data_IF_178754607764
#
_entry.id   IF_178754607764
#
_cell.length_a   1.000
_cell.length_b   1.000
_cell.length_c   1.000
_cell.angle_alpha   90.00
_cell.angle_beta   90.00
_cell.angle_gamma   90.00
#
_symmetry.space_group_name_H-M   'P 1'
#
loop_
_entity.id
_entity.type
_entity.pdbx_description
1 polymer ?
#
# COMPACT_ATOMS: atom_id res chain seq x y z
N UNK A 1 33.44 -49.91 -7.15
CA UNK A 1 32.75 -48.58 -7.70
C UNK A 1 31.66 -47.79 -6.25
N UNK A 2 32.52 -46.93 -5.60
CA UNK A 2 31.98 -46.40 -4.50
C UNK A 2 30.71 -45.94 -4.74
N UNK A 3 29.20 -45.57 -4.41
CA UNK A 3 28.35 -45.07 -4.64
C UNK A 3 28.31 -44.20 -4.14
N UNK A 4 28.75 -42.52 -5.06
CA UNK A 4 28.49 -41.51 -4.61
C UNK A 4 26.93 -41.25 -3.84
N UNK A 5 26.76 -40.94 -2.78
CA UNK A 5 25.13 -40.49 -2.12
C UNK A 5 24.93 -39.49 -2.68
N UNK A 6 23.85 -39.18 -3.20
CA UNK A 6 23.34 -38.36 -3.98
C UNK A 6 23.67 -37.02 -2.76
N UNK A 7 23.60 -35.80 -3.22
CA UNK A 7 24.00 -34.48 -2.67
C UNK A 7 22.57 -34.09 -1.67
N UNK A 8 22.22 -33.91 -0.55
CA UNK A 8 21.58 -33.32 -0.17
C UNK A 8 20.81 -32.30 -0.32
N UNK A 9 19.43 -32.05 0.08
CA UNK A 9 18.54 -30.85 -0.37
C UNK A 9 19.64 -29.64 0.40
N UNK A 10 19.85 -28.81 1.18
CA UNK A 10 21.37 -28.55 1.37
C UNK A 10 22.42 -28.09 0.77
N UNK A 11 22.91 -29.02 0.81
CA UNK A 11 24.18 -29.43 -0.66
C UNK A 11 24.02 -29.13 -2.39
N UNK A 12 22.69 -29.29 -2.33
CA UNK A 12 21.91 -28.29 -3.83
C UNK A 12 21.56 -26.78 -3.50
N UNK A 13 21.05 -26.87 -2.39
CA UNK A 13 20.27 -25.40 -2.52
C UNK A 13 21.59 -24.58 -2.37
N UNK A 14 22.58 -24.85 -1.54
CA UNK A 14 23.91 -24.20 -1.04
C UNK A 14 24.53 -24.08 -2.48
N UNK A 15 24.90 -24.52 -3.28
CA UNK A 15 25.14 -24.76 -4.68
C UNK A 15 24.62 -23.99 -5.61
N UNK A 16 23.22 -23.88 -5.45
CA UNK A 16 22.63 -22.67 -6.17
C UNK A 16 23.09 -21.18 -6.03
N UNK A 17 22.98 -21.67 -4.56
CA UNK A 17 23.26 -20.02 -4.04
C UNK A 17 24.90 -19.39 -4.37
N UNK A 18 25.52 -20.17 -4.19
CA UNK A 18 26.70 -19.90 -4.44
C UNK A 18 26.49 -19.26 -6.10
N UNK A 19 26.11 -20.12 -7.51
CA UNK A 19 25.99 -19.70 -8.46
C UNK A 19 25.23 -18.59 -8.83
N UNK A 20 24.16 -17.71 -7.97
CA UNK A 20 23.42 -16.55 -8.16
C UNK A 20 24.42 -15.60 -7.44
N UNK A 21 25.29 -16.05 -6.62
CA UNK A 21 26.34 -15.02 -6.08
C UNK A 21 27.28 -14.78 -7.00
N UNK A 22 27.59 -15.37 -7.60
CA UNK A 22 28.50 -15.63 -8.77
C UNK A 22 27.97 -14.75 -9.96
N UNK A 23 26.76 -14.44 -10.17
CA UNK A 23 26.33 -13.90 -11.27
C UNK A 23 26.41 -12.46 -11.37
N UNK A 24 26.17 -11.92 -12.77
CA UNK A 24 26.67 -10.35 -13.12
C UNK A 24 25.62 -9.48 -12.13
N UNK A 25 24.61 -9.71 -11.49
CA UNK A 25 23.38 -8.83 -10.91
C UNK A 25 23.74 -8.98 -9.70
N UNK A 26 23.76 -7.46 -8.85
CA UNK A 26 23.32 -7.59 -7.88
C UNK A 26 22.31 -8.75 -6.93
N UNK A 27 22.99 -9.65 -6.65
CA UNK A 27 21.84 -10.63 -6.00
C UNK A 27 21.16 -10.63 -5.35
N UNK A 28 20.49 -10.74 -4.70
CA UNK A 28 19.80 -10.34 -3.35
C UNK A 28 20.44 -11.73 -1.59
N UNK A 29 21.15 -12.55 -2.86
CA UNK A 29 21.76 -13.21 -1.79
C UNK A 29 22.96 -13.01 -1.31
N UNK A 30 23.76 -11.95 -2.61
CA UNK A 30 24.91 -11.24 -1.95
C UNK A 30 24.41 -10.51 -0.28
N UNK A 31 23.07 -9.71 -0.21
CA UNK A 31 22.75 -8.99 0.52
C UNK A 31 22.04 -10.04 1.52
N UNK A 32 21.51 -11.21 1.43
CA UNK A 32 21.14 -11.96 2.23
C UNK A 32 22.05 -12.03 3.54
N UNK A 33 23.68 -12.76 2.36
CA UNK A 33 24.49 -13.28 3.43
C UNK A 33 25.09 -11.84 4.60
N UNK A 34 25.18 -10.56 3.81
CA UNK A 34 24.87 -9.71 4.85
C UNK A 34 24.76 -9.55 6.29
N UNK A 35 22.89 -9.94 6.29
CA UNK A 35 22.31 -9.86 7.37
C UNK A 35 22.14 -11.64 8.30
N UNK A 36 21.68 -11.73 9.51
CA UNK A 36 21.06 -12.80 10.20
C UNK A 36 20.06 -13.66 9.70
N UNK A 37 19.74 -13.58 8.32
CA UNK A 37 18.90 -14.27 7.70
C UNK A 37 18.95 -16.10 7.81
N UNK A 38 18.50 -17.05 7.97
CA UNK A 38 18.83 -18.28 7.77
C UNK A 38 19.02 -18.34 6.71
N UNK A 39 20.16 -18.66 6.43
CA UNK A 39 20.11 -18.79 4.57
C UNK A 39 20.49 -20.50 4.59
N UNK A 40 20.08 -21.32 5.49
CA UNK A 40 20.52 -22.99 4.95
C UNK A 40 19.08 -23.18 4.90
N UNK A 41 17.94 -22.79 5.94
CA UNK A 41 16.40 -23.25 4.96
C UNK A 41 16.19 -22.19 4.19
N UNK A 42 16.53 -21.05 3.66
CA UNK A 42 16.31 -20.77 1.92
C UNK A 42 17.13 -21.48 1.00
N UNK A 43 18.32 -21.83 1.00
CA UNK A 43 18.81 -23.09 0.28
C UNK A 43 18.45 -24.11 0.60
N UNK A 44 18.04 -24.98 1.51
CA UNK A 44 17.16 -25.90 1.70
C UNK A 44 15.69 -25.66 0.42
N UNK A 45 15.14 -24.79 0.60
CA UNK A 45 13.62 -23.97 0.05
C UNK A 45 14.13 -24.41 -1.36
N UNK A 46 15.02 -23.64 -1.82
CA UNK A 46 15.64 -23.18 -3.16
C UNK A 46 15.87 -24.69 -3.60
N UNK A 47 16.34 -25.82 -3.00
CA UNK A 47 16.62 -27.12 -3.74
C UNK A 47 15.73 -28.13 -4.06
N UNK A 48 14.72 -27.85 -3.07
CA UNK A 48 13.41 -28.67 -2.86
C UNK A 48 12.27 -28.55 -3.87
N UNK A 49 12.44 -27.00 -4.43
CA UNK A 49 11.59 -26.62 -5.26
C UNK A 49 11.70 -25.41 -6.49
N UNK A 50 13.21 -25.35 -6.78
CA UNK A 50 13.52 -24.03 -7.10
C UNK A 50 14.21 -23.58 -8.32
N UNK A 51 13.89 -23.34 -9.27
CA UNK A 51 14.38 -22.99 -10.61
C UNK A 51 14.88 -21.34 -10.10
N UNK A 52 15.85 -20.44 -10.01
CA UNK A 52 16.04 -19.73 -9.18
C UNK A 52 14.77 -18.14 -9.96
N UNK A 53 14.63 -17.74 -9.06
CA UNK A 53 13.96 -16.11 -9.71
C UNK A 53 14.75 -15.25 -10.88
N UNK A 54 15.94 -15.72 -10.79
CA UNK A 54 16.91 -14.67 -11.80
C UNK A 54 16.92 -15.18 -12.86
N UNK A 55 16.95 -16.41 -13.39
CA UNK A 55 17.23 -16.68 -14.60
C UNK A 55 16.07 -16.22 -15.60
N UNK A 56 15.42 -15.24 -15.56
CA UNK A 56 14.55 -14.95 -16.52
C UNK A 56 13.77 -15.78 -17.09
N UNK A 57 13.91 -16.92 -16.70
CA UNK A 57 13.25 -18.18 -17.73
C UNK A 57 11.13 -18.44 -16.72
N UNK A 58 11.46 -17.66 -15.94
CA UNK A 58 10.12 -18.29 -14.83
C UNK A 58 8.76 -16.82 -15.55
N UNK A 59 8.15 -17.41 -15.90
CA UNK A 59 6.61 -16.73 -16.22
C UNK A 59 5.70 -17.44 -15.07
N UNK A 60 5.42 -16.19 -14.10
CA UNK A 60 4.62 -16.17 -13.42
C UNK A 60 3.39 -16.65 -13.63
N UNK A 61 2.51 -17.27 -13.13
CA UNK A 61 1.20 -17.38 -13.99
C UNK A 61 0.41 -17.17 -12.54
N UNK A 62 -0.97 -16.32 -13.03
CA UNK A 62 -2.08 -16.44 -11.65
C UNK A 62 -3.09 -17.69 -12.10
N UNK A 63 -2.82 -18.95 -11.05
CA UNK A 63 -3.79 -20.23 -11.48
C UNK A 63 -5.41 -19.74 -10.76
N UNK A 64 -5.22 -18.90 -9.69
CA UNK A 64 -6.48 -18.52 -9.43
C UNK A 64 -6.28 -17.28 -8.21
N UNK A 65 -6.71 -16.45 -7.90
CA UNK A 65 -7.16 -15.73 -6.91
C UNK A 65 -6.24 -15.88 -5.49
N UNK A 66 -4.85 -15.67 -5.76
CA UNK A 66 -4.68 -15.77 -4.24
C UNK A 66 -3.67 -16.61 -4.51
N UNK A 67 -3.16 -17.52 -5.85
CA UNK A 67 -2.38 -18.44 -6.20
C UNK A 67 -1.47 -17.89 -7.13
N UNK A 68 -0.55 -18.25 -6.76
CA UNK A 68 0.80 -17.79 -8.15
C UNK A 68 1.40 -19.09 -8.21
N UNK A 69 1.50 -19.95 -9.36
CA UNK A 69 2.20 -20.60 -9.60
C UNK A 69 3.21 -20.06 -10.66
N UNK A 70 4.87 -20.78 -10.47
CA UNK A 70 6.02 -20.93 -11.51
C UNK A 70 6.00 -21.83 -12.15
N UNK A 71 6.31 -21.99 -13.11
CA UNK A 71 7.02 -23.09 -14.17
C UNK A 71 8.15 -23.35 -14.09
N UNK A 72 9.11 -24.50 -14.60
CA UNK A 72 10.07 -24.51 -14.84
C UNK A 72 10.07 -24.34 -16.39
N UNK A 73 11.02 -24.59 -17.21
CA UNK A 73 11.49 -24.68 -18.73
C UNK A 73 10.95 -25.75 -19.26
N UNK A 74 10.87 -27.01 -18.64
CA UNK A 74 10.39 -27.99 -19.05
C UNK A 74 8.77 -28.10 -19.18
N UNK A 75 8.06 -26.66 -18.67
CA UNK A 75 6.63 -26.31 -17.95
C UNK A 75 5.80 -27.45 -17.04
N UNK A 76 6.76 -27.77 -16.27
CA UNK A 76 6.12 -28.51 -14.80
C UNK A 76 5.98 -26.87 -13.45
N UNK A 77 4.88 -26.90 -13.19
CA UNK A 77 4.71 -26.79 -11.76
C UNK A 77 5.88 -27.01 -10.47
N UNK A 78 6.21 -25.98 -10.63
CA UNK A 78 7.95 -26.26 -9.37
C UNK A 78 7.76 -25.53 -8.04
N UNK A 79 6.50 -24.16 -7.85
CA UNK A 79 6.12 -23.79 -6.93
C UNK A 79 5.35 -23.20 -6.93
N UNK A 80 4.10 -23.04 -5.81
CA UNK A 80 2.99 -21.98 -6.02
C UNK A 80 3.30 -21.40 -4.46
N UNK A 81 2.76 -20.10 -4.97
CA UNK A 81 2.58 -19.02 -3.53
C UNK A 81 1.39 -18.61 -3.32
N UNK A 82 1.03 -19.73 -2.04
CA UNK A 82 -0.55 -19.24 -1.50
C UNK A 82 -0.62 -17.52 -0.87
N UNK A 83 -1.51 -16.61 -1.29
CA UNK A 83 -1.69 -15.65 -0.14
C UNK A 83 -2.89 -15.41 0.25
N UNK A 84 -3.24 -15.24 1.68
CA UNK A 84 -4.07 -14.98 2.38
C UNK A 84 -4.45 -13.67 2.00
N UNK A 85 -5.78 -13.92 2.77
CA UNK A 85 -6.11 -12.59 3.07
C UNK A 85 -6.27 -11.35 3.97
N UNK A 86 -5.37 -10.66 4.22
CA UNK A 86 -4.95 -10.06 5.49
C UNK A 86 -6.27 -9.35 6.13
N UNK A 87 -5.99 -9.65 7.31
CA UNK A 87 -6.63 -9.37 8.44
C UNK A 87 -6.63 -7.61 8.57
N UNK A 88 -7.82 -6.56 8.82
CA UNK A 88 -7.85 -5.17 8.76
C UNK A 88 -6.74 -4.90 9.89
N UNK A 89 -5.83 -3.49 9.24
CA UNK A 89 -4.70 -3.21 10.66
C UNK A 89 -3.49 -4.36 10.54
N UNK A 90 -3.72 -6.04 9.71
CA UNK A 90 -2.69 -6.27 10.19
C UNK A 90 -2.43 -7.06 11.93
N UNK A 91 -3.72 -7.10 12.20
CA UNK A 91 -3.34 -7.50 13.95
C UNK A 91 -3.58 -8.83 13.31
N UNK A 92 -2.74 -9.73 13.80
CA UNK A 92 -3.05 -11.57 13.44
C UNK A 92 -2.88 -12.07 15.49
N UNK A 93 -3.65 -12.52 15.53
CA UNK A 93 -3.78 -13.27 17.35
C UNK A 93 -2.58 -14.48 16.65
N UNK A 94 -1.90 -14.48 18.09
CA UNK A 94 -1.10 -16.39 18.29
C UNK A 94 -1.46 -17.36 17.49
N UNK A 95 -2.62 -17.03 18.11
CA UNK A 95 -3.22 -18.87 17.32
C UNK A 95 -3.36 -18.80 16.33
N UNK A 96 -3.93 -17.40 15.70
CA UNK A 96 -3.72 -17.78 13.31
C UNK A 96 -2.74 -18.14 13.55
N UNK A 97 -1.20 -17.65 13.93
CA UNK A 97 -0.25 -17.40 13.61
C UNK A 97 0.66 -18.75 13.71
N UNK A 98 0.39 -19.48 14.65
CA UNK A 98 0.44 -20.94 14.73
C UNK A 98 -0.08 -21.77 13.84
N UNK A 99 -1.44 -21.71 13.54
CA UNK A 99 -2.04 -22.52 12.55
C UNK A 99 -1.25 -22.07 10.71
N UNK A 100 -0.85 -21.31 10.59
CA UNK A 100 -0.23 -20.47 9.80
C UNK A 100 1.15 -21.89 9.25
N UNK A 101 1.71 -21.34 10.79
CA UNK A 101 3.04 -21.55 10.75
C UNK A 101 2.84 -23.66 10.53
N UNK A 102 1.70 -23.94 11.16
CA UNK A 102 1.25 -25.96 11.30
C UNK A 102 1.63 -26.01 9.73
N UNK A 103 0.47 -25.20 8.95
CA UNK A 103 0.14 -25.83 7.78
C UNK A 103 1.48 -25.53 6.67
N UNK A 104 1.98 -24.58 6.88
CA UNK A 104 3.47 -24.02 6.34
C UNK A 104 4.75 -25.07 6.73
N UNK A 105 4.41 -25.70 7.70
CA UNK A 105 5.40 -26.84 7.70
C UNK A 105 4.64 -28.48 7.13
N UNK A 106 3.71 -28.17 7.07
CA UNK A 106 3.43 -29.62 6.61
C UNK A 106 2.63 -29.67 4.74
N UNK A 107 2.83 -28.27 4.21
CA UNK A 107 2.42 -28.46 2.79
C UNK A 107 3.45 -27.75 2.26
N UNK A 108 4.45 -26.88 3.01
CA UNK A 108 5.42 -25.30 2.69
C UNK A 108 6.92 -25.89 3.16
N UNK A 109 7.58 -24.89 2.20
CA UNK A 109 9.11 -24.57 2.57
C UNK A 109 9.49 -24.10 4.36
N UNK A 110 8.45 -24.04 4.99
CA UNK A 110 8.44 -23.52 6.69
C UNK A 110 9.13 -21.87 6.28
N UNK A 111 9.37 -21.33 5.24
CA UNK A 111 9.48 -19.66 5.24
C UNK A 111 7.76 -18.96 5.08
N UNK A 112 7.61 -18.12 6.10
CA UNK A 112 7.13 -17.39 5.52
C UNK A 112 7.38 -15.83 5.16
N UNK A 113 6.27 -15.59 4.19
CA UNK A 113 6.79 -13.55 3.70
C UNK A 113 5.51 -12.92 4.56
N UNK A 114 6.03 -11.94 5.28
CA UNK A 114 5.14 -11.20 6.02
C UNK A 114 5.14 -9.59 4.79
N UNK A 115 4.29 -9.70 3.81
CA UNK A 115 4.59 -8.72 2.78
C UNK A 115 4.16 -7.55 3.15
N UNK A 116 5.12 -6.71 3.27
CA UNK A 116 5.38 -5.01 4.17
C UNK A 116 4.52 -3.94 3.91
N UNK A 117 3.93 -4.05 2.58
CA UNK A 117 3.13 -2.84 1.55
C UNK A 117 1.84 -3.66 1.73
N UNK A 118 2.20 -4.53 1.08
CA UNK A 118 0.52 -5.22 0.78
C UNK A 118 0.09 -5.97 1.35
N UNK A 119 0.75 -6.23 3.32
CA UNK A 119 0.10 -6.60 4.22
C UNK A 119 -0.60 -8.15 3.94
N UNK A 120 0.27 -8.85 2.71
CA UNK A 120 -0.39 -9.98 2.98
C UNK A 120 0.65 -11.21 3.50
N UNK A 121 -0.10 -12.24 3.98
CA UNK A 121 0.65 -13.49 4.55
C UNK A 121 0.87 -14.39 3.07
N UNK A 122 2.06 -14.30 3.19
CA UNK A 122 2.58 -15.37 1.48
C UNK A 122 3.28 -16.87 2.07
N UNK A 123 2.60 -18.24 1.79
CA UNK A 123 3.58 -19.25 1.75
C UNK A 123 3.72 -19.35 0.83
N UNK A 124 4.97 -20.55 0.69
CA UNK A 124 5.58 -21.36 -0.35
C UNK A 124 5.23 -22.44 -0.07
N UNK A 125 4.73 -23.28 -1.35
CA UNK A 125 3.63 -24.48 -1.20
C UNK A 125 4.25 -25.11 -2.26
N UNK A 126 4.67 -26.30 -1.46
CA UNK A 126 4.56 -27.64 -2.25
C UNK A 126 3.57 -27.73 -3.35
N UNK A 127 4.35 -28.16 -4.62
CA UNK A 127 3.56 -27.83 -6.51
C UNK A 127 2.88 -29.35 -5.75
N UNK A 128 3.44 -30.19 -5.49
CA UNK A 128 2.39 -31.31 -5.48
C UNK A 128 1.23 -31.64 -4.28
N UNK A 129 1.08 -30.98 -3.54
CA UNK A 129 0.36 -30.34 -2.42
C UNK A 129 -0.17 -29.44 -2.54
N UNK A 130 -0.46 -28.84 -3.59
CA UNK A 130 -1.16 -27.58 -3.10
C UNK A 130 -2.62 -27.63 -3.19
N UNK A 131 -3.57 -28.51 -3.40
CA UNK A 131 -4.99 -28.73 -3.25
C UNK A 131 -5.18 -29.04 -1.91
N UNK A 132 -4.37 -29.92 -1.27
CA UNK A 132 -4.15 -30.30 0.43
C UNK A 132 -4.37 -28.99 1.04
N UNK A 133 -3.22 -28.03 0.75
CA UNK A 133 -2.64 -26.88 1.42
C UNK A 133 -4.17 -25.74 1.34
N UNK A 134 -4.35 -25.73 -0.28
CA UNK A 134 -6.03 -24.68 0.24
C UNK A 134 -7.11 -25.11 1.05
N UNK A 135 -7.09 -26.88 1.24
CA UNK A 135 -7.90 -27.39 1.95
C UNK A 135 -7.55 -27.23 3.65
N UNK A 136 -6.54 -26.92 3.32
CA UNK A 136 -5.67 -26.87 5.17
C UNK A 136 -6.12 -25.13 5.44
N UNK A 137 -5.82 -24.64 4.45
CA UNK A 137 -5.93 -23.15 4.40
C UNK A 137 -7.32 -22.65 5.17
N UNK A 138 -7.78 -23.12 4.70
CA UNK A 138 -9.47 -22.97 4.81
C UNK A 138 -9.96 -23.45 6.24
N UNK A 139 -9.53 -25.05 6.38
CA UNK A 139 -10.04 -26.10 7.43
C UNK A 139 -8.96 -25.46 8.24
N UNK A 140 -8.09 -25.67 8.72
CA UNK A 140 -6.76 -25.55 9.82
C UNK A 140 -7.08 -23.46 10.22
N UNK A 141 -6.56 -23.02 9.43
CA UNK A 141 -6.46 -21.83 9.41
C UNK A 141 -7.78 -21.09 9.25
N UNK A 142 -8.60 -21.38 8.82
CA UNK A 142 -10.04 -20.55 8.51
C UNK A 142 -10.40 -19.02 8.02
N UNK A 143 -9.14 -19.54 7.15
CA UNK A 143 -9.06 -17.78 5.82
C UNK A 143 -9.15 -18.70 4.67
N UNK A 144 -9.26 -17.77 3.82
CA UNK A 144 -9.16 -17.90 2.14
C UNK A 144 -8.18 -17.31 1.73
N UNK A 145 -7.74 -17.91 0.37
CA UNK A 145 -6.59 -17.57 -0.87
C UNK A 145 -7.34 -16.47 -1.26
N UNK A 146 -6.40 -15.40 -1.51
CA UNK A 146 -6.66 -14.20 -2.28
C UNK A 146 -5.94 -13.39 -2.52
N UNK A 147 -6.03 -11.88 -2.93
CA UNK A 147 -5.57 -11.32 -3.40
C UNK A 147 -4.08 -11.06 -4.39
N UNK A 148 -4.37 -12.04 -5.23
CA UNK A 148 -3.63 -11.75 -6.33
C UNK A 148 -4.37 -11.81 -7.91
N UNK A 149 -3.31 -11.57 -8.73
CA UNK A 149 -3.95 -11.59 -10.08
C UNK A 149 -4.72 -10.10 -10.43
N UNK A 150 -5.75 -10.20 -10.93
CA UNK A 150 -6.73 -9.56 -12.28
C UNK A 150 -7.67 -8.79 -11.31
N UNK A 151 -7.74 -9.29 -9.96
CA UNK A 151 -8.63 -8.99 -9.07
C UNK A 151 -8.72 -7.95 -8.16
N UNK A 152 -9.40 -7.93 -7.01
CA UNK A 152 -8.92 -6.94 -6.53
C UNK A 152 -7.30 -7.69 -5.20
N UNK A 153 -6.46 -6.76 -5.79
CA UNK A 153 -5.81 -7.23 -5.28
C UNK A 153 -5.23 -7.25 -3.67
N UNK A 154 -5.60 -6.28 -3.13
CA UNK A 154 -4.76 -5.97 -1.97
C UNK A 154 -6.05 -4.41 -1.06
N UNK A 155 -6.53 -4.98 0.20
CA UNK A 155 -7.00 -4.39 1.07
C UNK A 155 -5.85 -4.02 1.96
N UNK A 156 -5.54 -2.79 2.43
CA UNK A 156 -4.53 -2.88 3.27
C UNK A 156 -4.84 -1.36 4.00
N UNK A 157 -5.04 -1.55 5.70
CA UNK A 157 -5.56 -0.59 6.42
C UNK A 157 -4.01 -0.35 7.75
N UNK A 158 -3.64 0.94 7.74
CA UNK A 158 -3.12 1.04 8.70
C UNK A 158 -3.93 0.74 10.55
N UNK A 159 -2.96 0.83 11.35
CA UNK A 159 -3.99 0.29 12.67
C UNK A 159 -4.71 1.11 13.04
N UNK A 160 -4.96 2.80 12.25
CA UNK A 160 -6.02 3.48 12.76
C UNK A 160 -6.26 3.66 14.29
N UNK A 161 -7.39 4.10 14.59
CA UNK A 161 -7.47 4.35 16.36
C UNK A 161 -7.16 3.17 16.87
N UNK A 162 -7.17 1.88 16.28
CA UNK A 162 -6.62 1.11 17.96
C UNK A 162 -5.41 0.91 18.14
N UNK A 163 -4.47 1.94 17.57
CA UNK A 163 -3.00 1.99 17.90
C UNK A 163 -2.70 3.53 17.43
N UNK A 164 -2.86 4.56 17.11
CA UNK A 164 -3.19 5.57 17.00
C UNK A 164 -3.74 6.85 16.87
N UNK A 165 -3.24 7.75 18.02
CA UNK A 165 -4.25 9.20 18.23
C UNK A 165 -4.15 9.95 16.85
N UNK A 166 -3.48 10.04 15.95
CA UNK A 166 -3.53 10.73 15.10
C UNK A 166 -4.69 10.21 13.84
N UNK A 167 -5.42 9.33 14.14
CA UNK A 167 -6.57 8.47 12.99
C UNK A 167 -7.38 9.70 13.73
N UNK A 168 -8.30 9.37 12.44
CA UNK A 168 -9.15 11.03 12.04
C UNK A 168 -10.48 10.00 11.98
N UNK A 169 -10.56 8.30 11.09
CA UNK A 169 -12.07 7.81 11.63
C UNK A 169 -11.01 5.89 11.46
N UNK A 170 -12.04 5.19 11.73
CA UNK A 170 -11.91 4.08 11.84
C UNK A 170 -11.52 3.13 10.99
N UNK A 171 -10.28 2.96 10.40
CA UNK A 171 -9.51 2.66 8.74
C UNK A 171 -9.87 0.67 9.10
N UNK A 172 -9.41 0.29 10.24
CA UNK A 172 -10.23 -1.22 10.49
C UNK A 172 -11.55 -1.58 10.07
N UNK A 173 -12.57 -0.79 10.51
CA UNK A 173 -14.13 -0.75 10.07
C UNK A 173 -14.27 -0.50 8.48
N UNK A 174 -13.19 0.62 8.44
CA UNK A 174 -13.45 1.03 6.64
C UNK A 174 -12.99 0.04 6.12
N UNK A 175 -12.16 -1.01 6.17
CA UNK A 175 -11.12 -1.43 5.17
C UNK A 175 -12.41 -3.05 5.33
N UNK A 176 -13.40 -3.34 6.58
CA UNK A 176 -13.88 -4.51 6.34
C UNK A 176 -15.17 -4.30 5.86
N UNK A 177 -15.73 -3.28 6.26
CA UNK A 177 -16.95 -2.88 5.24
C UNK A 177 -16.61 -2.95 4.05
N UNK A 178 -15.80 -2.37 2.92
CA UNK A 178 -15.40 -1.84 1.74
C UNK A 178 -15.33 -3.24 0.95
N UNK A 179 -14.89 -4.04 1.78
CA UNK A 179 -14.22 -5.26 1.56
C UNK A 179 -15.15 -6.45 1.30
N UNK A 180 -16.26 -6.62 2.66
CA UNK A 180 -17.37 -7.01 2.67
C UNK A 180 -18.65 -6.99 1.93
N UNK A 181 -18.61 -5.43 1.49
CA UNK A 181 -19.61 -4.94 0.79
C UNK A 181 -20.08 -5.83 -0.71
N UNK A 182 -21.61 -6.62 -0.34
CA UNK A 182 -21.64 -6.78 -2.26
C UNK A 182 -20.83 -6.73 -3.16
N UNK A 183 -20.84 -5.39 -3.44
CA UNK A 183 -21.04 -4.56 -4.62
C UNK A 183 -19.33 -4.59 -4.60
N UNK A 184 -18.85 -5.09 -3.98
CA UNK A 184 -17.32 -4.85 -3.81
C UNK A 184 -16.73 -6.86 -3.79
N UNK A 185 -17.44 -7.33 -3.03
CA UNK A 185 -17.27 -8.50 -2.88
C UNK A 185 -17.32 -9.77 -3.81
N UNK A 186 -18.38 -9.40 -4.42
CA UNK A 186 -18.52 -10.77 -5.53
C UNK A 186 -17.49 -10.26 -6.66
N UNK A 187 -16.33 -9.06 -6.65
CA UNK A 187 -15.33 -9.41 -7.51
C UNK A 187 -14.08 -10.06 -7.02
N UNK A 188 -14.25 -9.98 -5.60
CA UNK A 188 -12.98 -10.48 -4.79
C UNK A 188 -12.00 -11.44 -5.08
N UNK A 189 -12.41 -12.87 -5.74
CA UNK A 189 -11.53 -13.94 -6.32
C UNK A 189 -11.75 -13.77 -7.56
N UNK A 190 -12.60 -12.93 -8.24
CA UNK A 190 -12.72 -12.94 -10.31
C UNK A 190 -11.44 -12.64 -10.48
N UNK A 191 -11.25 -12.67 -11.51
CA UNK A 191 -10.02 -12.92 -12.54
C UNK A 191 -10.55 -12.07 -13.89
N UNK A 192 -10.71 -10.91 -13.53
CA UNK A 192 -11.50 -10.10 -14.65
C UNK A 192 -11.14 -8.94 -14.31
N UNK A 193 -10.60 -8.24 -13.99
CA UNK A 193 -10.10 -6.49 -14.10
C UNK A 193 -9.08 -6.35 -15.78
N UNK A 194 -9.12 -5.45 -16.34
CA UNK A 194 -7.74 -5.50 -16.86
C UNK A 194 -6.77 -5.85 -16.14
N UNK A 195 -6.83 -5.28 -14.95
CA UNK A 195 -5.33 -5.73 -14.38
C UNK A 195 -5.71 -5.28 -12.73
N UNK A 196 -5.00 -5.55 -11.59
CA UNK A 196 -5.15 -5.90 -10.37
C UNK A 196 -5.78 -4.20 -9.72
N UNK A 197 -6.49 -4.16 -8.78
CA UNK A 197 -6.73 -3.08 -8.51
C UNK A 197 -6.63 -3.24 -7.17
N UNK A 198 -6.19 -2.66 -5.95
CA UNK A 198 -5.76 -1.96 -4.78
C UNK A 198 -6.57 -1.18 -3.59
N UNK A 199 -7.00 -1.48 -2.59
CA UNK A 199 -7.82 -0.13 -2.06
C UNK A 199 -6.83 -0.03 -0.67
N UNK A 200 -6.57 1.24 -0.16
CA UNK A 200 -5.63 1.60 0.78
C UNK A 200 -6.52 2.31 1.63
N UNK A 201 -6.08 2.06 3.53
CA UNK A 201 -7.29 3.14 4.37
C UNK A 201 -5.86 3.71 5.06
N UNK A 202 -5.62 5.00 4.89
CA UNK A 202 -4.62 5.59 5.96
C UNK A 202 -5.68 6.84 6.97
N UNK A 203 -5.11 6.65 7.98
CA UNK A 203 -6.11 7.13 9.66
C UNK A 203 -5.84 9.15 9.24
N UNK A 204 -4.95 9.18 8.83
CA UNK A 204 -4.41 10.57 8.54
C UNK A 204 -3.52 10.79 7.28
N UNK A 205 -3.30 12.03 6.87
CA UNK A 205 -2.63 12.31 6.17
C UNK A 205 -1.01 11.72 6.27
N UNK A 206 -0.61 12.13 7.41
CA UNK A 206 1.28 10.79 7.20
C UNK A 206 1.20 9.64 6.51
N UNK A 207 -0.22 9.46 5.97
CA UNK A 207 -0.07 8.17 4.55
C UNK A 207 0.53 6.80 4.94
N UNK A 208 0.37 6.52 6.53
CA UNK A 208 1.39 4.85 7.03
C UNK A 208 1.07 3.64 5.56
N UNK A 209 -0.41 3.55 5.53
CA UNK A 209 -0.73 2.64 4.66
C UNK A 209 -0.26 2.95 3.17
N UNK A 210 0.62 4.25 2.99
CA UNK A 210 1.53 4.72 1.59
C UNK A 210 -0.30 4.55 0.58
N UNK A 211 -1.12 4.99 0.97
CA UNK A 211 -2.35 4.89 -0.28
C UNK A 211 -2.44 5.53 -1.21
N UNK A 212 -1.58 6.84 -1.11
CA UNK A 212 -1.54 8.02 -2.17
C UNK A 212 -0.51 7.50 -2.91
N UNK A 213 0.39 6.76 -3.15
CA UNK A 213 1.10 5.85 -3.69
C UNK A 213 1.38 4.85 -4.39
N UNK A 214 0.18 4.10 -3.88
CA UNK A 214 0.21 2.45 -3.96
C UNK A 214 -0.68 1.78 -4.38
N UNK A 215 -1.85 2.88 -4.08
CA UNK A 215 -3.75 1.76 -4.45
C UNK A 215 -4.05 2.70 -5.54
N UNK A 216 -5.25 2.05 -5.52
CA UNK A 216 -5.75 2.66 -7.10
C UNK A 216 -6.89 3.32 -6.27
N UNK A 217 -7.53 3.01 -5.21
CA UNK A 217 -8.58 3.75 -4.30
C UNK A 217 -7.44 3.58 -3.14
N UNK A 218 -7.40 5.24 -2.92
CA UNK A 218 -6.86 5.72 -1.58
C UNK A 218 -7.62 6.48 -0.71
N UNK A 219 -7.55 6.33 0.39
CA UNK A 219 -8.66 6.78 1.50
C UNK A 219 -7.61 7.18 2.56
N UNK A 220 -7.89 8.28 2.99
CA UNK A 220 -6.81 9.11 3.80
C UNK A 220 -7.56 10.15 4.80
N UNK A 221 -7.40 9.76 6.40
CA UNK A 221 -8.36 10.81 6.96
C UNK A 221 -7.72 12.04 6.97
N UNK A 222 -8.63 13.51 6.89
CA UNK A 222 -8.23 14.57 6.98
C UNK A 222 -9.27 14.96 7.63
N UNK A 223 -8.65 16.62 7.76
CA UNK A 223 -9.80 17.74 7.77
C UNK A 223 -10.23 18.99 7.50
N UNK A 224 -11.20 19.51 7.53
CA UNK A 224 -11.22 20.90 6.28
C UNK A 224 -10.76 22.35 7.86
N UNK A 225 -10.27 23.18 7.10
CA UNK A 225 -9.87 23.97 8.37
C UNK A 225 -8.13 23.84 8.89
N UNK A 226 -7.97 25.27 9.69
CA UNK A 226 -6.77 25.25 10.83
C UNK A 226 -6.54 23.68 11.45
N UNK A 227 -5.40 23.06 12.11
CA UNK A 227 -6.16 22.22 13.53
C UNK A 227 -6.33 23.00 14.11
N UNK A 228 -6.90 22.05 15.48
CA UNK A 228 -7.00 22.72 16.67
C UNK A 228 -6.17 23.26 17.26
N UNK A 229 -5.91 24.09 18.02
CA UNK A 229 -5.14 24.84 19.00
C UNK A 229 -5.29 25.03 20.69
N UNK A 230 -5.28 24.57 21.80
CA UNK A 230 -5.31 24.49 22.98
C UNK A 230 -4.22 25.74 23.18
N UNK A 231 -4.23 26.94 22.93
CA UNK A 231 -3.73 27.51 23.96
C UNK A 231 -2.66 27.91 25.18
N UNK A 232 -3.60 27.63 26.13
CA UNK A 232 -3.33 26.93 27.81
C UNK A 232 -2.45 26.02 27.91
N UNK A 233 -2.60 25.15 27.02
CA UNK A 233 -1.83 24.09 27.21
C UNK A 233 -0.62 23.81 26.38
N UNK A 234 -0.40 24.72 25.46
CA UNK A 234 0.31 25.50 24.42
C UNK A 234 1.51 26.04 25.44
N UNK A 235 1.10 26.91 26.17
CA UNK A 235 1.53 27.78 26.63
C UNK A 235 2.21 27.25 27.87
N UNK A 236 1.37 26.52 28.21
CA UNK A 236 2.46 25.78 29.53
C UNK A 236 3.47 24.89 29.40
N UNK A 237 3.27 24.22 28.00
CA UNK A 237 4.37 23.25 27.31
C UNK A 237 5.54 24.06 26.65
N UNK A 238 5.16 25.28 26.55
CA UNK A 238 6.35 26.18 26.03
C UNK A 238 7.10 26.57 27.41
N UNK A 239 6.22 27.49 28.37
CA UNK A 239 6.89 27.64 29.83
C UNK A 239 7.92 26.56 30.13
N UNK A 240 7.07 24.96 30.29
CA UNK A 240 7.98 24.12 30.84
C UNK A 240 9.14 23.51 30.01
N UNK A 241 10.08 24.17 28.71
CA UNK A 241 10.75 24.14 27.59
C UNK A 241 10.12 22.39 27.00
N UNK A 242 9.33 22.00 26.92
CA UNK A 242 8.60 20.82 26.39
C UNK A 242 8.67 21.44 24.52
N UNK A 243 8.31 22.53 24.46
CA UNK A 243 7.98 23.29 23.47
C UNK A 243 8.59 24.52 22.61
N UNK A 244 9.75 24.64 21.72
CA UNK A 244 10.04 26.14 20.97
C UNK A 244 9.28 26.47 20.31
N UNK A 245 8.67 27.65 20.61
CA UNK A 245 7.79 27.68 19.42
C UNK A 245 8.40 28.54 17.83
N UNK A 246 9.76 28.97 17.98
CA UNK A 246 10.21 29.15 16.45
C UNK A 246 10.01 28.10 15.95
N UNK A 247 11.36 26.86 16.39
CA UNK A 247 10.92 25.62 15.87
C UNK A 247 9.58 24.97 15.41
N UNK A 248 8.62 25.33 16.09
CA UNK A 248 7.34 25.03 15.81
C UNK A 248 6.43 25.78 14.49
N UNK A 249 7.20 27.13 14.56
CA UNK A 249 6.91 27.78 13.38
C UNK A 249 7.84 27.99 12.49
N UNK A 250 8.87 27.30 12.00
CA UNK A 250 9.55 26.99 11.10
C UNK A 250 9.21 25.71 10.67
N UNK A 251 8.70 24.96 11.43
CA UNK A 251 8.19 23.69 10.80
C UNK A 251 7.39 23.31 10.33
N UNK A 252 6.79 24.69 9.76
CA UNK A 252 5.39 24.59 8.38
C UNK A 252 6.01 24.89 7.28
N UNK A 253 5.72 23.61 6.72
CA UNK A 253 6.29 23.96 4.93
C UNK A 253 5.72 24.84 4.63
N UNK A 254 4.31 25.52 4.73
CA UNK A 254 3.67 26.25 4.08
C UNK A 254 3.73 27.28 4.46
N UNK A 255 4.53 27.93 5.78
CA UNK A 255 4.60 28.69 6.23
C UNK A 255 3.01 29.26 7.27
N UNK A 256 2.24 28.71 7.22
CA UNK A 256 0.93 28.63 7.88
C UNK A 256 0.46 29.37 9.13
N UNK A 257 2.01 28.84 10.51
CA UNK A 257 2.12 29.01 11.80
C UNK A 257 2.59 30.55 11.93
N UNK A 258 1.78 31.43 12.68
CA UNK A 258 2.39 32.37 13.86
C UNK A 258 2.57 32.32 15.25
N UNK A 259 3.62 32.68 15.35
CA UNK A 259 3.80 32.99 17.11
C UNK A 259 3.80 34.52 17.04
N UNK A 260 2.72 34.52 18.44
CA UNK A 260 3.04 35.99 19.08
C UNK A 260 3.39 36.05 20.44
N UNK A 261 4.54 36.43 20.38
CA UNK A 261 5.27 36.79 21.43
C UNK A 261 4.88 37.56 22.80
N UNK A 262 3.98 38.70 22.67
CA UNK A 262 3.41 39.36 23.94
C UNK A 262 1.96 38.74 24.35
N UNK A 263 1.27 37.66 23.24
CA UNK A 263 0.05 36.94 23.86
C UNK A 263 0.79 35.52 24.00
N UNK A 264 1.67 35.46 23.88
CA UNK A 264 1.66 33.64 23.68
C UNK A 264 0.86 32.85 23.29
N UNK A 265 1.14 33.18 21.63
CA UNK A 265 0.02 32.63 21.24
C UNK A 265 -0.02 32.22 19.72
N UNK A 266 -0.72 30.76 19.62
CA UNK A 266 -0.54 30.10 18.37
C UNK A 266 -1.17 30.47 17.49
N UNK A 267 -1.17 31.01 16.00
CA UNK A 267 -2.24 31.05 15.11
C UNK A 267 -2.06 30.23 13.42
N UNK A 268 -2.81 29.57 13.15
CA UNK A 268 -2.20 28.98 12.31
C UNK A 268 -3.84 29.07 11.30
N UNK A 269 -3.04 29.94 9.53
CA UNK A 269 -4.03 30.30 8.96
C UNK A 269 -4.94 28.65 7.95
N UNK A 270 -6.16 28.29 8.43
CA UNK A 270 -6.18 27.42 7.38
C UNK A 270 -6.32 27.27 5.97
N UNK A 271 -6.46 28.40 5.68
CA UNK A 271 -6.77 28.44 3.80
C UNK A 271 -4.77 28.05 3.35
N UNK A 272 -4.07 28.36 4.20
CA UNK A 272 -2.65 27.88 3.94
C UNK A 272 -1.90 26.49 4.32
N UNK A 273 -3.18 26.39 5.35
CA UNK A 273 -2.16 24.81 6.26
C UNK A 273 -2.73 23.51 5.38
N UNK A 274 -1.69 22.87 4.36
CA UNK A 274 -1.43 21.54 3.83
C UNK A 274 -1.91 20.55 4.64
N UNK A 275 -1.98 20.61 5.81
CA UNK A 275 -2.03 19.01 6.68
C UNK A 275 -1.05 18.48 6.68
N UNK A 276 0.78 18.98 7.13
CA UNK A 276 1.79 18.27 6.45
C UNK A 276 1.87 17.54 7.98
N UNK A 277 1.03 17.80 9.47
CA UNK A 277 1.13 17.33 10.46
C UNK A 277 2.03 17.45 11.60
N UNK A 278 3.28 18.24 11.00
CA UNK A 278 4.55 18.72 11.71
C UNK A 278 4.33 18.85 12.93
N UNK A 279 3.85 20.17 12.97
CA UNK A 279 3.05 21.32 14.19
C UNK A 279 2.09 20.14 14.81
N UNK A 280 1.49 19.06 14.41
CA UNK A 280 0.45 18.07 15.40
C UNK A 280 1.81 17.34 16.15
N UNK A 281 2.83 16.62 15.73
CA UNK A 281 3.34 15.70 16.30
C UNK A 281 4.69 16.36 17.12
N UNK A 282 4.41 17.73 16.96
CA UNK A 282 5.44 18.27 17.83
C UNK A 282 4.82 18.94 19.01
N UNK A 283 4.03 19.11 18.73
CA UNK A 283 2.85 19.83 19.95
C UNK A 283 1.30 19.15 20.21
N UNK A 284 1.55 17.95 20.15
CA UNK A 284 0.63 16.96 20.79
C UNK A 284 0.67 16.89 21.95
N UNK A 285 -0.67 16.97 23.15
CA UNK A 285 -1.43 17.19 22.69
C UNK A 285 -2.49 18.57 22.08
N UNK A 286 -1.18 19.60 23.20
CA UNK A 286 -1.76 21.20 22.65
C UNK A 286 -2.37 21.45 21.17
N UNK A 287 -1.92 20.51 20.41
CA UNK A 287 -2.47 21.06 18.95
C UNK A 287 -3.04 19.66 18.54
N UNK A 288 -3.95 19.48 18.09
CA UNK A 288 -4.89 18.34 17.51
C UNK A 288 -5.34 18.45 15.37
N UNK A 289 -5.80 17.70 15.21
CA UNK A 289 -6.08 18.12 13.74
C UNK A 289 -7.56 18.38 14.25
N UNK A 290 -8.13 18.97 13.09
CA UNK A 290 -9.52 19.82 13.22
C UNK A 290 -10.28 19.29 13.21
N UNK A 291 -11.21 19.91 13.51
CA UNK A 291 -12.72 19.30 14.04
C UNK A 291 -13.95 18.73 12.81
N UNK A 292 -13.64 19.40 11.73
CA UNK A 292 -14.40 19.15 10.16
C UNK A 292 -13.39 18.28 9.49
N UNK A 293 -13.55 16.73 10.63
CA UNK A 293 -12.74 15.74 9.73
C UNK A 293 -13.67 14.93 8.81
N UNK A 294 -12.82 14.57 7.45
CA UNK A 294 -13.01 13.82 6.16
C UNK A 294 -12.39 12.99 5.89
N UNK A 295 -12.82 11.99 4.80
CA UNK A 295 -12.04 11.27 4.00
C UNK A 295 -11.69 11.39 3.22
N UNK A 296 -10.28 11.74 2.48
CA UNK A 296 -9.72 12.28 1.36
C UNK A 296 -10.31 11.14 0.18
N UNK A 297 -11.01 10.95 -0.97
CA UNK A 297 -10.60 10.07 -1.70
C UNK A 297 -9.91 10.02 -2.77
N UNK A 298 -9.16 9.42 -3.25
CA UNK A 298 -7.54 9.52 -4.51
C UNK A 298 -7.39 8.65 -5.27
N UNK A 299 -7.52 8.88 -6.60
CA UNK A 299 -7.74 7.68 -7.24
C UNK A 299 -6.54 7.64 -8.03
N UNK A 300 -6.24 6.12 -9.03
CA UNK A 300 -5.21 5.95 -9.75
C UNK A 300 -3.59 5.66 -9.47
N UNK A 301 -3.74 6.12 -7.74
CA UNK A 301 -1.92 5.64 -7.69
C UNK A 301 -1.60 4.23 -7.76
N UNK A 302 -0.20 4.53 -7.78
CA UNK A 302 0.31 2.81 -8.37
C UNK A 302 1.84 2.98 -8.37
N UNK A 303 2.80 2.30 -7.71
CA UNK A 303 3.95 2.25 -7.90
C UNK A 303 4.62 1.73 -9.29
N UNK A 304 3.77 0.61 -10.20
CA UNK A 304 4.01 0.24 -11.21
C UNK A 304 2.60 0.24 -12.05
N UNK A 305 2.70 0.51 -13.35
CA UNK A 305 1.88 0.57 -14.14
C UNK A 305 2.49 0.83 -15.41
N UNK A 306 1.55 0.79 -16.54
CA UNK A 306 1.87 0.95 -17.71
C UNK A 306 2.82 1.97 -18.30
N UNK A 307 2.45 3.09 -17.75
CA UNK A 307 3.13 4.23 -17.79
C UNK A 307 3.96 4.74 -16.70
N UNK A 308 4.67 4.02 -15.83
CA UNK A 308 5.67 3.87 -14.66
C UNK A 308 4.88 4.73 -13.23
N UNK A 309 5.20 5.33 -12.52
CA UNK A 309 4.90 5.42 -11.55
C UNK A 309 3.87 6.33 -11.28
N UNK A 310 2.88 6.65 -10.23
CA UNK A 310 1.99 7.19 -10.39
C UNK A 310 1.30 7.93 -8.95
N UNK A 311 1.10 9.20 -8.51
CA UNK A 311 0.39 9.70 -7.39
C UNK A 311 -1.11 9.22 -7.72
N UNK A 312 -1.98 9.46 -6.57
CA UNK A 312 -3.03 9.56 -6.85
C UNK A 312 -4.02 10.83 -7.46
N UNK A 313 -4.95 11.19 -7.51
CA UNK A 313 -5.69 12.31 -7.82
C UNK A 313 -6.57 12.57 -7.09
N UNK A 314 -6.84 13.44 -6.11
CA UNK A 314 -8.07 13.75 -5.08
C UNK A 314 -9.29 13.85 -6.16
N UNK A 315 -10.18 13.34 -5.53
CA UNK A 315 -11.67 13.54 -6.14
C UNK A 315 -12.49 14.43 -5.30
N UNK A 316 -12.83 13.58 -4.17
CA UNK A 316 -13.82 14.30 -3.25
C UNK A 316 -13.07 14.51 -1.97
N UNK A 317 -13.74 15.17 -0.75
CA UNK A 317 -13.83 14.93 0.40
C UNK A 317 -14.98 14.25 0.72
N UNK A 318 -14.63 12.97 1.88
CA UNK A 318 -16.20 11.91 1.83
C UNK A 318 -16.59 12.44 3.52
N UNK A 319 -18.12 12.69 3.76
CA UNK A 319 -18.05 12.61 5.29
C UNK A 319 -17.80 11.06 5.67
N UNK A 320 -18.43 10.09 5.08
CA UNK A 320 -18.33 8.61 6.02
C UNK A 320 -17.95 7.29 4.58
N UNK A 321 -17.42 6.29 5.33
CA UNK A 321 -17.03 5.39 4.25
C UNK A 321 -17.66 4.91 3.25
N UNK A 322 -19.02 4.63 3.50
CA UNK A 322 -19.84 4.24 3.01
C UNK A 322 -20.50 5.58 1.88
N UNK A 323 -19.58 6.07 1.70
CA UNK A 323 -19.75 7.45 0.12
C UNK A 323 -18.98 6.59 -0.78
N UNK A 324 -17.93 5.85 -0.58
CA UNK A 324 -17.14 5.58 -1.36
C UNK A 324 -17.48 4.39 -2.27
N UNK A 325 -18.45 3.63 -1.35
CA UNK A 325 -19.61 1.92 -2.51
C UNK A 325 -20.18 2.58 -4.21
N UNK A 326 -20.64 3.80 -3.61
CA UNK A 326 -21.29 3.93 -5.44
C UNK A 326 -19.95 4.52 -6.53
N UNK A 327 -19.42 5.25 -5.47
CA UNK A 327 -18.44 5.81 -6.58
C UNK A 327 -17.54 4.35 -6.81
N UNK A 328 -16.67 3.35 -6.38
CA UNK A 328 -15.94 2.60 -6.64
C UNK A 328 -16.61 2.03 -7.58
N UNK A 329 -17.50 1.43 -7.36
CA UNK A 329 -18.80 0.61 -7.96
C UNK A 329 -18.68 0.48 -9.68
N UNK A 330 -19.07 2.48 -9.69
CA UNK A 330 -18.78 2.72 -11.26
C UNK A 330 -18.05 2.94 -11.86
N UNK A 331 -16.72 3.50 -11.00
CA UNK A 331 -15.19 3.61 -11.66
C UNK A 331 -14.94 2.02 -12.17
N UNK A 332 -14.96 0.54 -11.24
CA UNK A 332 -14.54 -0.26 -11.71
C UNK A 332 -15.61 -0.92 -12.82
N UNK A 333 -16.77 -0.25 -13.17
CA UNK A 333 -17.84 -0.52 -14.13
C UNK A 333 -16.83 0.04 -15.50
N UNK A 334 -16.71 1.39 -15.24
CA UNK A 334 -15.80 2.21 -16.11
C UNK A 334 -14.51 1.71 -16.59
N UNK A 335 -13.73 1.50 -15.50
CA UNK A 335 -12.30 0.64 -15.82
C UNK A 335 -13.01 -0.60 -16.39
N UNK A 336 -13.59 -1.81 -16.48
CA UNK A 336 -13.81 -2.84 -16.97
C UNK A 336 -14.13 -2.61 -18.91
N UNK A 337 -14.31 -1.12 -18.83
CA UNK A 337 -15.05 -0.59 -20.21
C UNK A 337 -14.26 -0.32 -21.27
N UNK A 338 -13.36 0.65 -20.41
CA UNK A 338 -12.48 1.45 -21.22
C UNK A 338 -10.78 1.13 -21.00
N UNK A 339 -10.30 0.56 -20.49
CA UNK A 339 -8.83 0.16 -19.25
C UNK A 339 -8.45 -0.90 -20.17
N UNK A 340 -7.52 -1.09 -21.42
CA UNK A 340 -6.79 -2.32 -22.21
C UNK A 340 -6.02 -2.55 -21.15
N UNK A 341 -5.98 -4.16 -21.00
CA UNK A 341 -5.47 -5.34 -20.95
C UNK A 341 -3.96 -5.02 -20.18
N UNK A 342 -3.96 -5.11 -18.99
CA UNK A 342 -2.57 -4.63 -18.34
C UNK A 342 -2.28 -3.32 -17.68
N UNK A 343 -3.29 -2.49 -18.13
CA UNK A 343 -3.61 -0.79 -17.49
C UNK A 343 -4.01 -0.86 -16.29
N UNK A 344 -3.55 -0.07 -15.72
CA UNK A 344 -4.21 0.40 -14.17
C UNK A 344 -5.43 1.01 -14.58
N UNK A 345 -6.34 1.53 -13.12
CA UNK A 345 -6.98 3.07 -13.50
C UNK A 345 -6.23 4.41 -13.41
N UNK A 346 -5.12 4.10 -12.94
CA UNK A 346 -3.96 5.34 -13.13
C UNK A 346 -3.67 5.57 -14.69
N UNK A 347 -3.78 4.45 -15.70
CA UNK A 347 -3.22 4.63 -16.92
C UNK A 347 -4.45 4.82 -17.59
N UNK A 348 -5.69 4.42 -17.29
CA UNK A 348 -7.11 4.77 -17.77
C UNK A 348 -6.91 6.02 -17.77
N UNK A 349 -6.69 7.07 -16.79
CA UNK A 349 -6.89 8.07 -16.51
C UNK A 349 -5.75 8.79 -17.59
N UNK A 350 -4.72 8.68 -17.54
CA UNK A 350 -3.49 8.57 -18.79
C UNK A 350 -4.56 9.04 -20.18
N UNK A 351 -5.13 7.73 -20.53
CA UNK A 351 -5.28 7.55 -22.08
C UNK A 351 -6.79 8.75 -22.07
N UNK A 352 -7.45 8.33 -20.98
CA UNK A 352 -8.47 9.11 -21.13
C UNK A 352 -9.14 10.72 -20.76
N UNK A 353 -8.08 10.72 -20.08
CA UNK A 353 -8.23 11.90 -19.34
C UNK A 353 -9.18 12.19 -17.98
N UNK A 354 -8.51 12.89 -17.17
CA UNK A 354 -9.46 13.13 -15.97
C UNK A 354 -11.01 13.30 -15.70
N UNK A 355 -11.53 13.52 -16.99
CA UNK A 355 -12.84 13.81 -17.30
C UNK A 355 -13.75 12.44 -16.56
N UNK A 356 -13.15 11.43 -16.91
CA UNK A 356 -13.57 9.88 -16.78
C UNK A 356 -13.95 9.98 -15.20
N UNK A 357 -13.02 10.31 -14.02
CA UNK A 357 -13.25 10.49 -13.34
C UNK A 357 -13.90 11.46 -12.45
N UNK A 358 -14.08 12.63 -13.26
CA UNK A 358 -15.24 13.65 -13.13
C UNK A 358 -16.52 13.38 -13.23
N UNK A 359 -16.58 12.54 -14.38
CA UNK A 359 -18.38 12.38 -14.89
C UNK A 359 -18.81 10.94 -13.57
N UNK A 360 -17.64 10.11 -12.93
CA UNK A 360 -18.49 9.23 -12.04
C UNK A 360 -18.56 10.06 -10.72
N UNK A 361 -17.45 10.68 -10.32
CA UNK A 361 -17.95 11.89 -9.15
C UNK A 361 -19.28 12.45 -9.36
N UNK A 362 -19.44 13.19 -10.18
CA UNK A 362 -20.72 13.94 -11.24
C UNK A 362 -22.08 13.10 -10.55
N UNK A 363 -22.20 11.82 -10.87
CA UNK A 363 -22.78 11.15 -11.02
C UNK A 363 -23.20 10.49 -9.60
N UNK A 364 -22.45 10.18 -8.88
CA UNK A 364 -22.09 9.13 -7.33
C UNK A 364 -21.85 9.87 -6.06
N UNK A 365 -21.22 11.21 -6.44
CA UNK A 365 -20.83 11.78 -4.86
C UNK A 365 -21.29 13.21 -5.47
N UNK A 366 -22.81 13.42 -5.34
CA UNK A 366 -23.40 14.61 -6.44
C UNK A 366 -22.97 16.18 -5.24
N UNK A 367 -23.30 15.89 -4.27
CA UNK A 367 -23.24 16.80 -2.83
C UNK A 367 -21.89 16.54 -2.18
N UNK A 368 -20.47 16.25 -2.47
CA UNK A 368 -19.29 16.02 -1.91
C UNK A 368 -18.20 17.15 -2.49
N UNK A 369 -17.50 17.91 -1.72
CA UNK A 369 -16.80 18.48 -2.35
C UNK A 369 -15.59 18.01 -3.14
N UNK A 370 -15.27 18.57 -4.05
CA UNK A 370 -14.12 18.18 -5.03
C UNK A 370 -13.28 18.57 -4.32
N UNK A 371 -12.15 17.97 -4.01
CA UNK A 371 -10.77 17.73 -3.46
C UNK A 371 -9.89 18.41 -4.73
N UNK A 372 -9.75 19.41 -4.82
CA UNK A 372 -8.76 20.26 -5.21
C UNK A 372 -7.41 19.47 -5.58
N UNK A 373 -7.40 18.96 -6.58
CA UNK A 373 -5.80 18.04 -6.35
C UNK A 373 -4.65 18.50 -6.24
N UNK A 374 -4.62 19.68 -6.09
CA UNK A 374 -3.12 20.65 -5.36
C UNK A 374 -3.30 20.70 -3.68
N UNK A 375 -4.86 20.06 -2.89
CA UNK A 375 -4.63 20.42 -1.62
C UNK A 375 -3.51 19.11 -0.75
N UNK A 376 -4.21 17.94 -0.99
CA UNK A 376 -3.74 16.90 -0.84
C UNK A 376 -2.46 16.17 -1.26
N UNK A 377 -2.45 16.42 -2.98
CA UNK A 377 -1.17 15.74 -3.43
C UNK A 377 -0.25 16.69 -2.57
N UNK A 378 -0.57 18.30 -2.87
CA UNK A 378 0.58 19.16 -1.82
C UNK A 378 1.51 18.15 -0.54
N UNK A 379 0.06 17.81 -0.01
CA UNK A 379 1.03 16.92 1.61
C UNK A 379 1.70 16.04 1.61
N UNK A 380 1.70 15.36 0.60
CA UNK A 380 2.67 13.85 0.42
C UNK A 380 3.77 14.28 0.01
N UNK A 381 4.16 15.72 -0.94
CA UNK A 381 4.83 15.79 -1.53
C UNK A 381 5.68 17.18 -0.87
N UNK A 382 5.00 18.52 -0.94
CA UNK A 382 5.24 19.73 -0.25
C UNK A 382 5.29 19.60 1.13
N UNK A 383 5.08 18.61 2.30
CA UNK A 383 5.81 18.39 3.43
C UNK A 383 7.43 17.80 3.44
N UNK A 384 7.88 17.57 2.17
CA UNK A 384 9.40 16.91 2.19
C UNK A 384 10.12 17.90 1.68
N UNK A 385 9.74 18.69 0.35
CA UNK A 385 10.25 19.63 -1.07
C UNK A 385 10.75 20.80 -0.31
N UNK A 386 11.62 21.53 -0.67
CA UNK A 386 11.93 23.25 -0.22
C UNK A 386 11.10 23.27 -1.90
N UNK A 387 11.09 24.56 -1.65
CA UNK A 387 10.32 25.64 -2.76
C UNK A 387 10.97 25.40 -4.19
N UNK A 388 12.18 25.14 -4.43
CA UNK A 388 13.46 25.07 -5.45
C UNK A 388 13.37 23.19 -5.90
N UNK A 389 13.46 22.18 -4.97
CA UNK A 389 13.05 21.04 -5.24
C UNK A 389 11.55 20.85 -6.04
N UNK A 390 10.63 21.63 -5.26
CA UNK A 390 9.25 21.50 -5.74
C UNK A 390 9.24 22.38 -7.21
N UNK A 391 9.52 23.85 -7.49
CA UNK A 391 10.04 23.37 -8.88
C UNK A 391 10.71 22.88 -9.92
N UNK A 392 12.01 21.67 -8.95
CA UNK A 392 12.08 21.22 -9.83
C UNK A 392 11.58 19.89 -10.60
N UNK A 393 10.47 19.23 -9.42
CA UNK A 393 10.36 18.11 -9.46
C UNK A 393 8.79 18.80 -10.34
N UNK A 394 8.59 20.01 -10.57
CA UNK A 394 6.83 20.38 -11.34
C UNK A 394 7.82 20.52 -13.16
N UNK A 395 8.69 21.08 -13.11
CA UNK A 395 9.68 21.10 -14.10
C UNK A 395 10.35 19.85 -14.82
N UNK A 396 10.96 18.96 -14.25
CA UNK A 396 11.07 17.17 -14.34
C UNK A 396 10.02 16.63 -14.82
N UNK A 397 8.55 16.91 -14.22
CA UNK A 397 7.30 16.72 -14.44
C UNK A 397 6.96 16.52 -15.60
N UNK A 398 7.16 17.83 -15.79
CA UNK A 398 6.62 18.81 -17.23
C UNK A 398 7.66 18.46 -18.23
N UNK A 399 8.58 18.08 -18.44
CA UNK A 399 9.74 17.41 -19.13
C UNK A 399 9.38 16.04 -19.52
N UNK A 400 8.99 14.91 -18.42
CA UNK A 400 8.93 13.87 -18.94
C UNK A 400 7.37 14.07 -19.55
N UNK A 401 6.37 14.75 -19.38
CA UNK A 401 5.17 14.71 -20.06
C UNK A 401 5.29 15.49 -21.68
N UNK A 402 6.27 16.26 -21.52
CA UNK A 402 6.87 16.44 -23.08
C UNK A 402 7.40 15.38 -23.94
N UNK A 403 8.30 14.91 -23.75
CA UNK A 403 9.46 13.60 -24.19
C UNK A 403 8.35 12.53 -24.66
N UNK A 404 7.42 12.34 -23.32
CA UNK A 404 6.69 10.91 -24.09
C UNK A 404 5.20 11.39 -24.22
N UNK A 405 4.99 12.41 -24.57
CA UNK A 405 3.39 12.46 -24.28
C UNK A 405 3.48 13.54 -25.83
N UNK A 406 4.10 14.37 -26.25
CA UNK A 406 4.32 15.25 -26.85
C UNK A 406 3.89 16.45 -26.35
N UNK A 407 3.62 18.22 -27.23
CA UNK A 407 3.37 18.95 -26.94
C UNK A 407 1.87 18.68 -27.42
N UNK A 408 0.46 18.94 -26.21
CA UNK A 408 -0.45 18.77 -26.27
C UNK A 408 -0.98 20.17 -26.60
#
# INVERSE_FOLDING_TARGET
MSEQKAPSDLERGMKMLEYLEGGPWPSYVKELRKTKYPIEAYAEGLAKKYTPWLSGSFRVRYVFSGILARRSRDGKFVEIHFRTYTPAGRFYSTSYLRKVIEVAKKYGIELLELGGNTGALVMNMIAEKADEAVDAIRTIIGTDVGGSGDTFREFYACPGPALCEFALYDTLHAMDYVRSHPAIYRYLNTQMFPYKIKFKFSGCPMDCATANSRSDFALIGTWVGAPEVDQGLLRKMVEEGKINPKELVESCPSKAITWDEERKELRIDGSKCLKAMNCIRKAFPAIKPGKNRKIALLVGAHAQGHFGPKLGRAVALLDSIEDVIPFATELINKYMELAPRRHRIGDMIIRRGFKVISEVADKTLPNKPRGTPSAHLRVSIAAVLTDDERKMYEDWSRSLVREYFGEG
#
